data_IF_112602223583
#
_entry.id   IF_112602223583
#
_cell.length_a   1.000
_cell.length_b   1.000
_cell.length_c   1.000
_cell.angle_alpha   90.00
_cell.angle_beta   90.00
_cell.angle_gamma   90.00
#
_symmetry.space_group_name_H-M   'P 1'
#
loop_
_entity.id
_entity.type
_entity.pdbx_description
1 polymer ?
#
# COMPACT_ATOMS: atom_id res chain seq x y z
N UNK A 1 23.59 28.95 -33.67
CA UNK A 1 23.02 28.53 -32.60
C UNK A 1 22.00 27.24 -32.51
N UNK A 2 20.91 27.36 -33.32
CA UNK A 2 19.39 26.50 -33.57
C UNK A 2 19.63 25.66 -33.40
N UNK A 3 20.91 24.53 -33.74
CA UNK A 3 21.16 23.38 -33.87
C UNK A 3 20.98 22.22 -32.66
N UNK A 4 22.04 23.41 -31.72
CA UNK A 4 21.94 22.76 -30.07
C UNK A 4 20.32 22.67 -29.63
N UNK A 5 19.14 22.95 -30.12
CA UNK A 5 18.31 23.14 -28.93
C UNK A 5 17.06 21.57 -29.39
N UNK A 6 17.35 21.14 -30.48
CA UNK A 6 16.82 20.51 -31.54
C UNK A 6 17.01 18.96 -31.07
N UNK A 7 18.47 18.61 -31.12
CA UNK A 7 19.21 17.76 -30.20
C UNK A 7 18.93 17.61 -28.13
N UNK A 8 18.32 18.58 -27.60
CA UNK A 8 18.22 17.96 -26.61
C UNK A 8 16.80 17.76 -26.24
N UNK A 9 15.89 18.23 -27.20
CA UNK A 9 14.41 17.70 -27.19
C UNK A 9 14.30 16.51 -27.57
N UNK A 10 14.39 15.65 -28.53
CA UNK A 10 14.90 14.38 -28.43
C UNK A 10 15.11 12.94 -27.80
N UNK A 11 16.41 13.66 -26.41
CA UNK A 11 16.35 13.15 -25.39
C UNK A 11 15.32 12.68 -24.59
N UNK A 12 15.16 13.83 -24.04
CA UNK A 12 13.87 13.92 -22.84
C UNK A 12 13.04 12.88 -23.13
N UNK A 13 12.31 12.49 -24.67
CA UNK A 13 11.37 12.01 -24.98
C UNK A 13 11.72 10.36 -24.72
N UNK A 14 12.89 10.17 -25.12
CA UNK A 14 13.51 8.64 -25.11
C UNK A 14 13.17 8.08 -23.50
N UNK A 15 13.39 9.29 -22.70
CA UNK A 15 13.85 8.83 -21.25
C UNK A 15 12.29 8.40 -20.65
N UNK A 16 11.30 9.04 -20.68
CA UNK A 16 10.08 9.16 -20.62
C UNK A 16 9.14 8.12 -20.86
N UNK A 17 9.85 7.75 -22.04
CA UNK A 17 9.26 6.50 -22.82
C UNK A 17 9.83 5.05 -22.28
N UNK A 18 11.31 5.24 -22.06
CA UNK A 18 11.47 4.18 -21.09
C UNK A 18 11.35 3.95 -19.92
N UNK A 19 10.99 4.69 -18.87
CA UNK A 19 10.19 4.59 -17.78
C UNK A 19 9.21 4.39 -17.98
N UNK A 20 8.33 4.98 -18.70
CA UNK A 20 7.00 4.06 -18.61
C UNK A 20 6.85 3.46 -18.99
N UNK A 21 7.49 2.35 -20.11
CA UNK A 21 8.12 0.92 -20.26
C UNK A 21 8.31 0.25 -19.11
N UNK A 22 9.22 0.48 -18.41
CA UNK A 22 9.93 -0.10 -17.09
C UNK A 22 8.75 -0.19 -16.17
N UNK A 23 7.84 1.03 -15.73
CA UNK A 23 6.55 0.75 -15.32
C UNK A 23 5.43 0.15 -15.73
N UNK A 24 5.57 -0.33 -16.87
CA UNK A 24 4.64 -1.44 -17.61
C UNK A 24 5.03 -2.12 -17.11
N UNK A 25 6.41 -2.72 -17.19
CA UNK A 25 6.82 -4.14 -17.22
C UNK A 25 6.44 -4.35 -15.81
N UNK A 26 7.12 -3.31 -14.82
CA UNK A 26 6.81 -3.92 -13.59
C UNK A 26 5.52 -4.44 -13.22
N UNK A 27 4.48 -3.50 -13.64
CA UNK A 27 3.08 -4.03 -13.24
C UNK A 27 2.78 -5.43 -13.81
N UNK A 28 3.35 -5.19 -15.17
CA UNK A 28 2.55 -6.61 -15.74
C UNK A 28 3.07 -7.68 -15.07
N UNK A 29 4.58 -7.50 -14.31
CA UNK A 29 4.89 -8.86 -13.72
C UNK A 29 4.06 -8.85 -12.10
N UNK A 30 3.92 -7.61 -11.58
CA UNK A 30 3.52 -7.48 -10.51
C UNK A 30 2.18 -8.46 -10.64
N UNK A 31 1.02 -8.35 -11.57
CA UNK A 31 -0.02 -8.60 -12.32
C UNK A 31 -0.03 -10.30 -12.33
N UNK A 32 1.10 -10.58 -12.84
CA UNK A 32 1.63 -12.30 -12.93
C UNK A 32 1.78 -12.76 -11.92
N UNK A 33 2.29 -12.37 -10.74
CA UNK A 33 2.43 -12.94 -10.02
C UNK A 33 1.53 -13.05 -8.93
N UNK A 34 0.58 -11.95 -8.66
CA UNK A 34 -0.67 -11.95 -8.37
C UNK A 34 -1.78 -13.12 -8.76
N UNK A 35 -1.86 -13.11 -10.03
CA UNK A 35 -2.61 -13.75 -11.11
C UNK A 35 -2.24 -15.87 -10.67
N UNK A 36 -0.85 -15.69 -10.78
CA UNK A 36 0.34 -17.31 -9.93
C UNK A 36 -0.72 -17.66 -8.49
N UNK A 37 -0.47 -16.51 -7.94
CA UNK A 37 -0.45 -16.38 -6.44
C UNK A 37 -2.11 -17.06 -5.43
N UNK A 38 -2.79 -16.38 -7.04
CA UNK A 38 -4.51 -16.77 -6.80
C UNK A 38 -4.79 -17.62 -7.33
N UNK A 39 -4.34 -18.42 -8.26
CA UNK A 39 -4.21 -20.09 -8.69
C UNK A 39 -4.17 -20.58 -7.73
N UNK A 40 -2.88 -20.61 -7.23
CA UNK A 40 -2.32 -21.66 -6.24
C UNK A 40 -3.16 -21.71 -4.78
N UNK A 41 -3.27 -20.41 -4.33
CA UNK A 41 -4.22 -20.34 -3.51
C UNK A 41 -5.81 -21.39 -3.57
N UNK A 42 -6.55 -20.84 -4.75
CA UNK A 42 -7.66 -21.68 -5.26
C UNK A 42 -7.43 -23.03 -5.09
N UNK A 43 -6.39 -23.48 -5.73
CA UNK A 43 -5.60 -24.68 -5.76
C UNK A 43 -5.44 -25.54 -4.41
N UNK A 44 -4.98 -24.86 -3.39
CA UNK A 44 -4.75 -25.59 -1.68
C UNK A 44 -5.71 -25.43 -0.92
N UNK A 45 -6.43 -24.72 -1.58
CA UNK A 45 -7.89 -24.18 -0.73
C UNK A 45 -9.04 -25.31 -1.42
N UNK A 46 -8.50 -25.81 -2.60
CA UNK A 46 -9.35 -26.63 -3.06
C UNK A 46 -9.37 -28.40 -2.73
N UNK A 47 -7.93 -28.17 -2.42
CA UNK A 47 -6.90 -29.66 -1.70
C UNK A 47 -7.46 -30.01 0.02
N UNK A 48 -7.81 -28.80 0.64
CA UNK A 48 -7.83 -28.82 2.09
C UNK A 48 -9.37 -28.86 2.15
N UNK A 49 -10.05 -28.35 1.41
CA UNK A 49 -11.62 -28.35 1.72
C UNK A 49 -12.42 -29.24 1.48
N UNK A 50 -12.94 -30.00 2.23
CA UNK A 50 -13.93 -31.33 2.29
C UNK A 50 -14.79 -31.22 1.01
N UNK A 51 -15.39 -29.86 1.84
CA UNK A 51 -16.91 -29.16 0.84
C UNK A 51 -17.03 -28.39 0.08
N UNK A 52 -15.72 -27.61 0.05
CA UNK A 52 -15.27 -26.71 -1.56
C UNK A 52 -15.56 -25.02 -1.40
N UNK A 53 -16.43 -25.47 0.13
CA UNK A 53 -16.75 -23.45 0.10
C UNK A 53 -15.86 -22.96 1.02
N UNK A 54 -15.91 -23.76 2.31
CA UNK A 54 -15.24 -23.27 3.13
C UNK A 54 -14.12 -23.78 4.06
N UNK A 55 -13.24 -23.32 5.08
CA UNK A 55 -12.06 -23.68 5.69
C UNK A 55 -12.45 -23.47 7.22
N UNK A 56 -11.72 -24.49 7.64
CA UNK A 56 -11.80 -24.44 9.56
C UNK A 56 -10.65 -23.40 9.77
N UNK A 57 -10.36 -22.69 11.00
CA UNK A 57 -9.26 -21.77 11.39
C UNK A 57 -8.22 -23.10 11.80
N UNK A 58 -8.31 -24.37 11.85
CA UNK A 58 -7.75 -25.26 12.36
C UNK A 58 -6.81 -25.74 11.03
N UNK A 59 -7.38 -25.73 9.65
CA UNK A 59 -6.52 -25.65 8.58
C UNK A 59 -5.98 -24.47 7.60
N UNK A 60 -6.28 -23.19 8.51
CA UNK A 60 -5.79 -22.11 7.99
C UNK A 60 -3.75 -22.34 7.81
N UNK A 61 -3.11 -23.09 8.79
CA UNK A 61 -2.50 -23.26 9.08
C UNK A 61 -1.79 -23.69 7.94
N UNK A 62 -2.17 -24.92 7.08
CA UNK A 62 -2.27 -25.68 6.54
C UNK A 62 -1.97 -24.96 5.20
N UNK A 63 -3.35 -24.02 4.79
CA UNK A 63 -3.25 -23.38 3.68
C UNK A 63 -2.23 -22.58 3.54
N UNK A 64 -1.94 -21.71 4.25
CA UNK A 64 -1.00 -20.93 4.20
C UNK A 64 0.77 -21.16 4.29
N UNK A 65 0.81 -22.20 4.81
CA UNK A 65 2.05 -23.09 4.62
C UNK A 65 2.20 -23.39 3.05
N UNK A 66 1.35 -23.97 2.52
CA UNK A 66 0.60 -24.90 0.82
C UNK A 66 0.96 -23.78 0.03
N UNK A 67 0.65 -22.32 0.74
CA UNK A 67 0.37 -21.37 -0.73
C UNK A 67 1.59 -20.69 -0.47
N UNK A 68 2.48 -20.59 0.36
CA UNK A 68 3.51 -19.72 0.55
C UNK A 68 5.06 -20.52 1.08
N UNK A 69 4.81 -21.91 0.65
CA UNK A 69 5.84 -22.88 1.13
C UNK A 69 6.18 -23.02 2.45
N UNK A 70 7.31 -23.22 2.97
CA UNK A 70 8.33 -23.12 3.87
C UNK A 70 8.52 -21.62 4.66
N UNK A 71 8.17 -20.75 4.05
CA UNK A 71 8.18 -19.54 4.51
C UNK A 71 7.94 -19.02 5.80
N UNK A 72 8.82 -18.25 6.49
CA UNK A 72 8.40 -17.86 7.42
C UNK A 72 7.39 -16.85 8.52
N UNK A 73 5.83 -17.81 8.60
CA UNK A 73 4.77 -17.22 8.38
C UNK A 73 5.01 -16.01 9.37
N UNK A 74 4.67 -14.59 9.03
CA UNK A 74 4.64 -13.43 10.29
C UNK A 74 3.23 -13.60 10.80
N UNK A 75 3.60 -13.47 12.53
CA UNK A 75 1.93 -13.58 13.08
C UNK A 75 1.22 -12.72 13.02
N UNK A 76 1.82 -11.38 13.15
CA UNK A 76 0.72 -10.39 12.67
C UNK A 76 0.06 -9.93 11.93
N UNK A 77 0.86 -10.42 10.36
CA UNK A 77 0.47 -10.56 9.01
C UNK A 77 -0.42 -11.67 9.17
N UNK A 78 -0.72 -12.56 9.69
CA UNK A 78 -2.03 -14.10 9.67
C UNK A 78 -2.86 -13.36 10.60
N UNK A 79 -2.47 -12.56 11.90
CA UNK A 79 -3.57 -11.99 12.36
C UNK A 79 -4.42 -10.84 11.35
N UNK A 80 -3.68 -10.10 10.37
CA UNK A 80 -4.37 -9.45 9.84
C UNK A 80 -5.13 -9.91 8.68
N UNK A 81 -4.45 -11.06 8.44
CA UNK A 81 -5.07 -11.80 7.23
C UNK A 81 -6.69 -12.22 8.14
N UNK A 82 -6.47 -12.53 8.93
CA UNK A 82 -7.14 -13.36 9.58
C UNK A 82 -8.68 -12.32 9.96
N UNK A 83 -8.07 -11.26 10.60
CA UNK A 83 -8.91 -10.13 10.40
C UNK A 83 -10.02 -9.46 9.28
N UNK A 84 -9.11 -9.86 8.44
CA UNK A 84 -9.66 -9.24 7.05
C UNK A 84 -10.78 -10.06 6.32
N UNK A 85 -10.83 -11.33 6.56
CA UNK A 85 -11.27 -12.44 5.92
C UNK A 85 -12.37 -12.52 6.82
N UNK A 86 -12.75 -12.46 8.04
CA UNK A 86 -13.56 -12.11 8.94
C UNK A 86 -14.64 -10.75 8.95
N UNK A 87 -13.52 -10.00 8.81
CA UNK A 87 -14.20 -8.22 9.17
C UNK A 87 -14.68 -7.72 7.81
N UNK A 88 -14.39 -8.48 6.71
CA UNK A 88 -14.83 -7.64 5.39
C UNK A 88 -15.90 -8.37 4.32
N UNK A 89 -16.44 -9.41 5.22
CA UNK A 89 -18.13 -9.17 4.36
C UNK A 89 -18.67 -8.11 4.88
N UNK A 90 -18.49 -7.26 3.99
CA UNK A 90 -19.41 -6.02 3.26
C UNK A 90 -19.52 -6.80 2.06
N UNK A 91 -21.28 -6.89 1.66
CA UNK A 91 -21.66 -7.78 0.60
C UNK A 91 -21.33 -6.54 -0.12
N UNK A 92 -20.78 -6.80 -1.47
CA UNK A 92 -20.68 -6.27 -2.41
C UNK A 92 -22.05 -6.17 -3.03
N UNK A 93 -22.48 -5.06 -3.05
CA UNK A 93 -23.74 -4.15 -3.28
C UNK A 93 -23.65 -4.21 -4.71
N UNK A 94 -23.11 -4.99 -5.58
CA UNK A 94 -23.61 -4.90 -6.62
C UNK A 94 -24.75 -6.03 -7.19
N UNK A 95 -25.58 -6.51 -6.21
CA UNK A 95 -27.18 -7.48 -5.98
C UNK A 95 -28.04 -6.15 -5.70
N UNK A 96 -28.33 -4.93 -6.86
CA UNK A 96 -29.25 -4.23 -5.89
C UNK A 96 -30.59 -5.08 -5.48
N UNK A 97 -31.11 -5.01 -4.51
CA UNK A 97 -32.46 -5.42 -3.41
C UNK A 97 -32.34 -4.06 -2.93
N UNK A 98 -33.09 -2.55 -2.63
CA UNK A 98 -33.83 -2.10 -1.63
C UNK A 98 -34.25 -2.36 -0.45
N UNK A 99 -33.80 -2.09 0.61
CA UNK A 99 -33.99 -2.26 1.90
C UNK A 99 -33.60 -1.23 2.98
N UNK A 100 -33.67 -0.04 2.79
CA UNK A 100 -33.39 0.86 4.35
C UNK A 100 -33.55 0.27 5.51
N UNK A 101 -32.30 0.01 6.38
CA UNK A 101 -32.84 -0.38 8.39
C UNK A 101 -31.82 0.45 8.71
N UNK A 102 -32.04 1.64 9.23
CA UNK A 102 -31.61 2.42 10.19
C UNK A 102 -31.51 1.62 11.90
N UNK A 103 -29.98 1.06 11.99
CA UNK A 103 -30.01 0.42 13.18
C UNK A 103 -28.56 0.38 13.72
N UNK A 104 -28.89 1.48 14.64
CA UNK A 104 -27.39 1.59 15.64
C UNK A 104 -27.69 0.76 16.88
N UNK A 105 -26.60 -0.43 16.50
CA UNK A 105 -26.62 -1.55 17.39
C UNK A 105 -25.23 -2.33 18.28
N UNK A 106 -25.17 -1.54 19.09
CA UNK A 106 -23.97 -1.65 20.36
C UNK A 106 -24.05 -3.33 20.23
N UNK A 107 -23.10 -3.84 20.35
CA UNK A 107 -22.71 -5.37 19.88
C UNK A 107 -21.92 -5.62 20.98
N UNK A 108 -21.78 -6.26 22.33
CA UNK A 108 -21.06 -6.66 23.14
C UNK A 108 -21.29 -8.39 23.42
N UNK A 109 -20.64 -9.50 22.16
CA UNK A 109 -20.75 -10.57 22.23
C UNK A 109 -19.99 -11.38 23.46
N UNK A 110 -20.85 -11.74 24.18
CA UNK A 110 -20.19 -12.47 25.36
C UNK A 110 -20.24 -14.08 24.38
N UNK A 111 -19.07 -14.80 24.26
CA UNK A 111 -18.72 -15.96 24.88
C UNK A 111 -18.85 -17.01 24.42
N UNK A 112 -19.39 -17.05 22.91
CA UNK A 112 -19.49 -18.36 22.18
C UNK A 112 -18.39 -18.66 21.29
N UNK A 113 -17.61 -19.92 21.83
CA UNK A 113 -16.59 -20.22 20.71
C UNK A 113 -17.19 -21.10 19.44
N UNK A 114 -18.17 -20.29 18.44
CA UNK A 114 -18.55 -20.48 17.33
C UNK A 114 -17.58 -20.80 16.63
N UNK A 115 -17.07 -21.99 16.24
CA UNK A 115 -16.10 -22.40 14.66
C UNK A 115 -16.12 -21.17 13.81
N UNK A 116 -15.09 -20.40 13.58
CA UNK A 116 -15.03 -19.47 12.60
C UNK A 116 -14.99 -20.21 11.10
N UNK A 117 -15.88 -20.33 10.54
CA UNK A 117 -15.64 -20.58 8.79
C UNK A 117 -15.44 -19.66 8.02
N UNK A 118 -14.25 -19.48 7.12
CA UNK A 118 -13.99 -18.54 6.31
C UNK A 118 -14.25 -18.90 4.78
N UNK A 119 -15.58 -18.23 4.10
CA UNK A 119 -15.41 -18.25 2.63
C UNK A 119 -14.02 -18.37 1.48
N UNK A 120 -14.19 -19.09 0.62
CA UNK A 120 -12.98 -19.61 -0.43
C UNK A 120 -12.12 -17.60 -0.84
N UNK A 121 -13.20 -17.49 -1.10
CA UNK A 121 -12.97 -15.63 -1.80
C UNK A 121 -12.48 -14.99 -0.96
N UNK A 122 -12.90 -14.81 0.60
CA UNK A 122 -12.57 -13.74 1.43
C UNK A 122 -10.57 -14.17 1.93
N UNK A 123 -10.74 -15.74 1.84
CA UNK A 123 -9.35 -16.29 2.13
C UNK A 123 -8.21 -15.47 1.09
N UNK A 124 -8.77 -16.40 -0.13
CA UNK A 124 -7.75 -16.21 -1.81
C UNK A 124 -7.60 -13.90 -1.36
N UNK A 125 -8.49 -13.29 -1.28
CA UNK A 125 -8.01 -11.88 -1.28
C UNK A 125 -7.36 -11.66 0.22
N UNK A 126 -7.37 -12.17 1.33
CA UNK A 126 -6.43 -11.74 2.23
C UNK A 126 -5.37 -12.72 2.01
N UNK A 127 -4.98 -13.30 1.19
CA UNK A 127 -3.67 -14.07 0.61
C UNK A 127 -3.03 -12.86 -0.10
N UNK A 128 -3.47 -12.05 -1.07
CA UNK A 128 -3.12 -11.32 -1.77
C UNK A 128 -2.86 -10.39 -0.86
N UNK A 129 -3.06 -9.71 0.00
CA UNK A 129 -3.26 -8.58 1.03
C UNK A 129 -2.06 -8.93 1.78
N UNK A 130 -1.73 -10.10 2.09
CA UNK A 130 -0.86 -10.92 3.40
C UNK A 130 0.41 -10.63 2.61
N UNK A 131 0.72 -11.10 0.60
CA UNK A 131 1.45 -10.53 0.15
C UNK A 131 2.07 -9.11 -0.07
N UNK A 132 0.84 -8.16 -0.45
CA UNK A 132 1.45 -6.66 -0.50
C UNK A 132 1.94 -6.36 0.60
N UNK A 133 1.36 -6.61 1.90
CA UNK A 133 2.17 -6.18 3.16
C UNK A 133 3.18 -6.67 3.57
N UNK A 134 3.64 -8.23 3.34
CA UNK A 134 4.78 -8.50 2.92
C UNK A 134 5.99 -7.66 2.20
N UNK A 135 5.46 -7.34 0.78
CA UNK A 135 6.34 -6.44 0.07
C UNK A 135 6.05 -5.18 0.83
N UNK A 136 5.69 -4.54 0.93
CA UNK A 136 5.51 -3.09 1.42
C UNK A 136 6.29 -2.97 3.12
N UNK A 137 6.30 -4.36 3.91
CA UNK A 137 7.05 -4.02 5.04
C UNK A 137 8.48 -4.07 4.67
N UNK A 138 9.36 -4.85 3.40
CA UNK A 138 10.32 -4.93 3.25
C UNK A 138 10.99 -3.77 2.86
N UNK A 139 10.48 -3.12 1.86
CA UNK A 139 10.59 -1.81 1.09
C UNK A 139 10.69 -0.74 2.51
N UNK A 140 9.54 -0.56 3.15
CA UNK A 140 9.49 -0.22 4.76
C UNK A 140 11.01 -0.11 5.78
N UNK A 141 11.22 -1.68 6.04
CA UNK A 141 12.62 -1.79 6.33
C UNK A 141 13.77 -1.39 5.76
N UNK A 142 13.98 -1.81 4.49
CA UNK A 142 15.23 -1.14 3.71
C UNK A 142 14.35 0.33 3.83
N UNK A 143 13.77 1.00 3.29
CA UNK A 143 13.76 2.89 3.55
C UNK A 143 14.90 2.73 5.30
N UNK A 144 13.69 2.49 6.18
CA UNK A 144 14.46 2.38 7.58
C UNK A 144 15.77 2.29 7.80
N UNK A 145 16.37 1.25 7.41
CA UNK A 145 17.82 0.87 7.62
C UNK A 145 18.84 1.63 7.01
N UNK A 146 18.06 2.49 5.29
CA UNK A 146 18.99 3.15 4.92
C UNK A 146 18.87 4.50 5.79
N UNK A 147 17.99 5.14 6.35
CA UNK A 147 18.05 6.41 6.70
C UNK A 147 17.94 6.33 8.60
N UNK A 148 17.40 5.53 9.50
CA UNK A 148 17.58 5.46 10.97
C UNK A 148 19.15 5.22 10.78
N UNK A 149 19.95 6.50 10.89
CA UNK A 149 21.70 6.29 11.28
C UNK A 149 21.94 6.41 12.70
N UNK A 150 20.88 6.51 13.32
CA UNK A 150 21.18 6.15 14.64
C UNK A 150 20.54 5.04 15.32
N UNK A 151 20.14 4.03 14.75
CA UNK A 151 19.74 2.66 14.84
C UNK A 151 18.90 2.55 16.06
N UNK A 152 17.84 3.79 16.15
CA UNK A 152 16.86 3.69 17.64
C UNK A 152 16.01 3.12 17.33
N UNK A 153 15.81 2.64 15.78
CA UNK A 153 14.35 2.31 15.69
C UNK A 153 13.19 2.91 15.16
N UNK A 154 13.93 4.44 15.24
CA UNK A 154 12.74 5.44 15.38
C UNK A 154 12.92 6.69 14.18
N UNK A 155 12.93 7.13 13.16
CA UNK A 155 12.97 8.01 12.40
C UNK A 155 12.71 9.69 13.11
N UNK A 156 13.81 10.25 13.82
CA UNK A 156 13.34 11.79 14.27
C UNK A 156 13.46 12.38 13.18
N UNK A 157 12.71 13.67 12.89
CA UNK A 157 12.35 14.92 11.93
C UNK A 157 13.73 15.35 11.23
N UNK A 158 14.89 15.26 11.34
CA UNK A 158 15.90 15.65 10.10
C UNK A 158 16.01 14.25 9.78
N UNK A 159 15.80 13.30 9.81
CA UNK A 159 16.14 12.04 8.91
C UNK A 159 14.52 11.50 8.21
N UNK A 160 13.64 11.91 8.51
CA UNK A 160 12.29 11.97 7.75
C UNK A 160 12.37 12.47 7.09
N UNK A 161 12.67 14.63 7.29
CA UNK A 161 13.05 15.27 6.18
C UNK A 161 13.93 14.73 4.80
N UNK A 162 14.83 13.97 5.08
CA UNK A 162 15.92 13.43 4.37
C UNK A 162 15.31 11.98 3.58
N UNK A 163 14.81 11.03 4.29
CA UNK A 163 13.96 10.59 3.05
C UNK A 163 12.70 10.87 2.05
N UNK A 164 11.67 11.82 2.91
CA UNK A 164 10.69 12.27 1.99
C UNK A 164 11.27 13.29 1.05
N UNK A 165 12.32 13.65 1.11
CA UNK A 165 13.33 14.53 -0.32
C UNK A 165 13.83 13.68 -1.19
N UNK A 166 14.43 12.72 -0.68
CA UNK A 166 14.84 11.15 -1.80
C UNK A 166 13.77 10.56 -2.01
N UNK A 167 12.44 10.85 -1.38
CA UNK A 167 11.52 9.78 -2.53
C UNK A 167 10.57 10.70 -3.25
N UNK A 168 10.76 12.13 -3.17
CA UNK A 168 10.19 13.34 -3.64
C UNK A 168 11.20 12.99 -4.94
N UNK A 169 12.55 13.24 -4.75
CA UNK A 169 13.38 13.28 -5.82
C UNK A 169 13.53 11.95 -6.57
N UNK A 170 13.16 10.80 -6.51
CA UNK A 170 12.60 9.75 -7.11
C UNK A 170 11.46 9.85 -7.88
N UNK A 171 10.28 10.30 -7.23
CA UNK A 171 8.68 10.67 -7.13
C UNK A 171 8.98 11.61 -8.85
N UNK A 172 9.26 10.80 -10.22
CA UNK A 172 8.94 11.34 -10.95
C UNK A 172 7.41 12.15 -11.43
N UNK A 173 7.06 13.08 -10.51
CA UNK A 173 5.64 13.99 -10.68
C UNK A 173 5.88 14.86 -12.08
N UNK A 174 4.79 14.52 -12.55
CA UNK A 174 4.78 15.53 -14.24
C UNK A 174 3.37 16.33 -14.35
N UNK A 175 2.73 16.97 -14.22
CA UNK A 175 1.93 17.96 -14.67
C UNK A 175 1.65 18.66 -15.80
N UNK A 176 0.62 18.43 -16.66
CA UNK A 176 0.66 19.03 -18.02
C UNK A 176 2.78 18.63 -19.23
N UNK A 177 3.49 17.23 -18.54
CA UNK A 177 4.02 17.33 -19.01
C UNK A 177 5.47 17.88 -18.75
N UNK A 178 5.65 19.16 -17.77
CA UNK A 178 6.38 19.65 -16.93
C UNK A 178 6.68 18.70 -15.82
N UNK A 179 7.69 18.53 -16.04
CA UNK A 179 8.59 17.69 -13.87
C UNK A 179 7.77 18.98 -12.91
N UNK A 180 7.22 18.91 -11.97
CA UNK A 180 7.85 19.32 -10.85
C UNK A 180 8.29 18.75 -9.82
N UNK A 181 9.38 19.33 -9.26
CA UNK A 181 9.94 19.36 -7.64
C UNK A 181 9.15 20.10 -6.65
N UNK A 182 8.58 19.02 -5.52
CA UNK A 182 8.15 19.51 -4.71
C UNK A 182 9.18 19.65 -3.73
N UNK A 183 9.10 20.96 -2.92
CA UNK A 183 10.53 21.41 -1.64
C UNK A 183 9.63 20.68 -0.51
N UNK A 184 9.77 20.06 0.03
CA UNK A 184 9.88 19.21 0.91
C UNK A 184 9.61 20.49 2.34
N UNK A 185 8.96 21.30 3.00
CA UNK A 185 9.23 22.29 4.10
C UNK A 185 9.07 21.56 5.37
N UNK A 186 9.39 22.18 6.73
CA UNK A 186 8.87 21.74 8.18
C UNK A 186 7.53 21.54 8.41
N UNK A 187 6.81 22.41 7.80
CA UNK A 187 5.25 22.55 7.78
C UNK A 187 4.50 21.26 7.16
N UNK A 188 5.05 20.56 6.07
CA UNK A 188 5.10 19.24 5.60
C UNK A 188 5.42 18.26 7.13
N UNK A 189 6.41 18.22 7.15
CA UNK A 189 6.57 17.38 8.37
C UNK A 189 5.97 17.08 9.38
N UNK A 190 5.31 18.35 10.07
CA UNK A 190 4.46 18.58 11.05
C UNK A 190 3.10 18.21 10.46
N UNK A 191 2.80 18.45 9.41
CA UNK A 191 1.14 17.77 9.10
C UNK A 191 1.48 15.87 9.15
N UNK A 192 2.49 15.39 8.57
CA UNK A 192 2.61 14.02 8.59
C UNK A 192 2.94 13.66 9.80
N UNK A 193 3.54 14.29 10.79
CA UNK A 193 3.81 13.88 12.29
C UNK A 193 2.38 13.71 12.91
N UNK A 194 1.17 14.59 12.85
CA UNK A 194 0.22 14.93 12.94
C UNK A 194 -0.67 13.86 12.64
N UNK A 195 -0.95 13.53 11.51
CA UNK A 195 -1.31 12.19 10.53
C UNK A 195 -0.43 10.80 10.90
N UNK A 196 0.25 10.67 10.99
CA UNK A 196 1.49 9.04 11.41
C UNK A 196 2.05 8.73 12.66
N UNK A 197 1.83 9.81 13.65
CA UNK A 197 2.74 9.79 14.72
C UNK A 197 1.44 9.25 16.14
N UNK A 198 1.40 7.60 15.88
CA UNK A 198 0.31 7.65 16.66
C UNK A 198 0.57 7.82 17.99
N UNK A 199 1.75 7.57 18.20
CA UNK A 199 1.89 7.84 20.13
C UNK A 199 2.54 9.11 20.54
N UNK A 200 2.73 10.38 19.47
CA UNK A 200 3.14 11.40 19.77
C UNK A 200 4.83 12.24 19.96
N UNK A 201 5.14 10.56 20.24
CA UNK A 201 6.93 10.93 20.70
C UNK A 201 7.68 11.85 19.44
N UNK A 202 6.94 12.31 18.80
CA UNK A 202 8.01 13.15 17.18
C UNK A 202 8.84 12.49 16.38
N UNK A 203 8.79 11.08 16.66
CA UNK A 203 9.38 10.35 15.87
C UNK A 203 8.32 9.72 14.94
N UNK A 204 8.67 8.73 13.81
CA UNK A 204 8.20 7.60 13.16
C UNK A 204 8.70 6.25 13.52
N UNK A 205 8.04 5.44 14.03
CA UNK A 205 8.60 4.14 14.17
C UNK A 205 8.37 3.54 12.76
N UNK A 206 9.46 1.92 13.18
CA UNK A 206 8.97 1.07 11.57
C UNK A 206 6.92 0.87 10.87
N UNK A 207 5.95 0.99 12.00
CA UNK A 207 4.97 0.39 12.04
C UNK A 207 4.01 2.16 11.49
N UNK A 208 4.23 3.13 11.63
CA UNK A 208 4.31 4.39 11.52
C UNK A 208 4.53 5.43 10.13
N UNK A 209 5.60 4.53 9.30
CA UNK A 209 6.37 5.19 8.55
C UNK A 209 5.55 4.42 7.16
N UNK A 210 4.55 3.62 7.15
CA UNK A 210 3.99 3.24 6.05
C UNK A 210 2.81 4.49 6.05
N UNK A 211 1.89 4.85 6.47
CA UNK A 211 0.83 5.70 7.18
C UNK A 211 1.86 7.07 7.01
N UNK A 212 3.00 7.57 7.63
CA UNK A 212 3.78 8.74 6.84
C UNK A 212 4.03 8.79 5.56
N UNK A 213 4.39 7.70 4.63
CA UNK A 213 4.56 8.00 3.41
C UNK A 213 3.37 8.32 2.57
N UNK A 214 2.23 7.48 3.10
CA UNK A 214 1.18 7.92 2.26
C UNK A 214 -0.04 9.11 2.30
N UNK A 215 0.67 9.71 3.78
CA UNK A 215 0.11 11.09 3.76
C UNK A 215 0.68 12.39 3.20
N UNK A 216 2.20 11.84 2.92
CA UNK A 216 3.40 12.43 1.88
C UNK A 216 2.39 12.64 0.71
N UNK A 217 2.17 10.95 0.04
CA UNK A 217 1.71 11.59 -1.20
C UNK A 217 0.04 12.14 -1.81
N UNK A 218 -0.25 11.85 -0.35
CA UNK A 218 -1.95 12.57 0.05
C UNK A 218 -1.44 14.25 -0.29
N UNK A 219 -0.43 14.87 0.75
CA UNK A 219 0.18 16.10 0.36
C UNK A 219 0.36 16.65 -0.66
N UNK A 220 1.28 15.61 -0.97
CA UNK A 220 2.48 16.30 -2.55
C UNK A 220 1.44 16.28 -3.77
N UNK A 221 0.32 15.35 -3.84
CA UNK A 221 -1.17 15.58 -4.95
C UNK A 221 -1.72 16.94 -4.36
N UNK A 222 -2.26 17.17 -3.32
CA UNK A 222 -2.73 18.70 -3.16
C UNK A 222 -2.05 19.95 -3.81
N UNK A 223 -0.25 19.43 -3.05
CA UNK A 223 0.43 20.85 -3.55
C UNK A 223 0.22 20.94 -5.23
N UNK A 224 0.89 19.71 -5.83
CA UNK A 224 0.56 19.77 -7.02
C UNK A 224 -0.78 19.89 -7.98
N UNK A 225 -2.36 20.44 -7.09
CA UNK A 225 -3.35 20.61 -7.47
C UNK A 225 -3.47 22.61 -7.65
N UNK A 226 -3.01 22.88 -6.06
CA UNK A 226 -2.52 23.99 -6.14
C UNK A 226 -1.49 25.22 -7.18
N UNK A 227 -0.67 24.12 -7.47
CA UNK A 227 0.46 24.99 -8.28
C UNK A 227 -0.21 24.93 -9.86
N UNK A 228 -1.02 24.03 -10.18
CA UNK A 228 -2.08 23.90 -11.20
C UNK A 228 -2.79 24.86 -11.70
N UNK A 229 -3.32 25.07 -10.25
CA UNK A 229 -4.95 26.02 -10.32
C UNK A 229 -3.96 27.69 -10.34
N UNK A 230 -2.68 27.77 -9.28
CA UNK A 230 -1.84 29.02 -9.59
C UNK A 230 -1.52 29.68 -11.02
N UNK A 231 -1.14 28.46 -12.04
CA UNK A 231 -0.62 28.75 -13.11
C UNK A 231 -1.96 29.04 -13.79
N UNK A 232 -3.01 28.74 -14.07
CA UNK A 232 -3.79 28.87 -14.69
C UNK A 232 -4.49 30.44 -15.33
N UNK A 233 -4.02 30.90 -13.53
CA UNK A 233 -4.92 32.20 -13.23
C UNK A 233 -4.08 33.64 -13.50
N UNK A 234 -3.06 33.11 -14.35
CA UNK A 234 -1.88 34.36 -15.66
C UNK A 234 -3.34 34.54 -16.96
N UNK A 235 -4.13 35.71 -16.56
CA UNK A 235 -4.95 36.29 -17.76
C UNK A 235 -3.76 37.14 -17.71
N UNK A 236 -3.68 36.77 -19.37
CA UNK A 236 -2.66 37.29 -20.26
C UNK A 236 -3.74 39.01 -20.93
#
# INVERSE_FOLDING_TARGET
MASVAAATSRGRCRRHEEQAKLRAMNRAKIANEQKELKARARYVFEDLSRDGEWLEESQFKEFFLGVFGTRKLDKDALRLVVNTATGNMVPDDTSVCSSTSTGTGTNNSTGRSGTTVLPKEALVHAVIKYEEYVSQRKMVNSMFEKYDKAGRGKLGRSELLRLLQDKERKSHRAAKGVAIMLVVSTKDLEYILEQADADRDGHISRAELLPALAAWDELARLKMEQKQMAACCIIL
#
